data_IF_094789017936
#
_entry.id   IF_094789017936
#
_cell.length_a   1.000
_cell.length_b   1.000
_cell.length_c   1.000
_cell.angle_alpha   90.00
_cell.angle_beta   90.00
_cell.angle_gamma   90.00
#
_symmetry.space_group_name_H-M   'P 1'
#
loop_
_entity.id
_entity.type
_entity.pdbx_description
1 polymer ?
#
# COMPACT_ATOMS: atom_id res chain seq x y z
N UNK A 1 -12.38 -0.11 -1.22
CA UNK A 1 -11.19 -0.24 -1.11
C UNK A 1 -11.46 -1.97 -1.38
N UNK A 2 -10.77 -2.05 -2.87
CA UNK A 2 -10.83 -3.59 -2.84
C UNK A 2 -9.97 -4.34 -1.51
N UNK A 3 -10.32 -4.49 -0.69
CA UNK A 3 -9.70 -5.00 0.61
C UNK A 3 -10.29 -6.86 0.72
N UNK A 4 -9.40 -7.28 1.29
CA UNK A 4 -9.99 -8.99 1.64
C UNK A 4 -10.97 -9.25 2.50
N UNK A 5 -11.37 -8.56 3.06
CA UNK A 5 -12.94 -8.43 3.52
C UNK A 5 -14.29 -8.72 2.55
N UNK A 6 -13.97 -8.70 1.31
CA UNK A 6 -15.38 -8.33 0.75
C UNK A 6 -15.67 -9.94 0.08
N UNK A 7 -14.86 -10.64 1.29
CA UNK A 7 -15.09 -12.70 0.85
C UNK A 7 -14.49 -12.70 -0.50
N UNK A 8 -14.09 -13.82 -0.14
CA UNK A 8 -13.42 -14.34 -1.72
C UNK A 8 -14.19 -15.74 -1.99
N UNK A 9 -15.24 -16.05 -2.09
CA UNK A 9 -16.80 -16.98 -2.00
C UNK A 9 -17.15 -16.26 -3.23
N UNK A 10 -17.32 -17.74 -4.24
CA UNK A 10 -17.78 -17.19 -5.81
C UNK A 10 -18.97 -17.17 -6.20
N UNK A 11 -19.97 -15.98 -6.31
CA UNK A 11 -21.01 -16.21 -6.86
C UNK A 11 -21.43 -16.05 -8.39
N UNK A 12 -21.58 -17.39 -8.89
CA UNK A 12 -21.62 -18.22 -10.10
C UNK A 12 -21.90 -17.25 -11.30
N UNK A 13 -23.65 -16.58 -10.82
CA UNK A 13 -23.86 -15.59 -12.34
C UNK A 13 -23.22 -14.45 -12.11
N UNK A 14 -22.62 -13.94 -11.05
CA UNK A 14 -21.86 -12.86 -11.01
C UNK A 14 -20.45 -13.00 -11.70
N UNK A 15 -20.21 -14.01 -11.66
CA UNK A 15 -18.81 -14.21 -12.17
C UNK A 15 -18.88 -14.64 -13.56
N UNK A 16 -20.31 -15.07 -14.46
CA UNK A 16 -20.89 -15.40 -15.48
C UNK A 16 -21.24 -13.68 -16.09
N UNK A 17 -21.64 -12.78 -15.08
CA UNK A 17 -22.11 -11.11 -15.68
C UNK A 17 -20.76 -10.84 -16.24
N UNK A 18 -19.45 -11.14 -15.18
CA UNK A 18 -18.02 -10.62 -15.13
C UNK A 18 -17.14 -11.34 -16.30
N UNK A 19 -17.57 -12.18 -16.90
CA UNK A 19 -17.09 -12.76 -17.70
C UNK A 19 -17.63 -12.45 -19.21
N UNK A 20 -18.94 -12.42 -19.33
CA UNK A 20 -19.41 -11.46 -20.43
C UNK A 20 -18.89 -10.04 -20.53
N UNK A 21 -18.83 -8.79 -19.59
CA UNK A 21 -18.44 -8.31 -19.71
C UNK A 21 -17.16 -7.68 -20.49
N UNK A 22 -16.17 -8.63 -20.12
CA UNK A 22 -14.89 -8.14 -20.30
C UNK A 22 -14.78 -8.38 -22.06
N UNK A 23 -15.73 -9.30 -22.51
CA UNK A 23 -15.59 -8.76 -24.26
C UNK A 23 -14.56 -10.06 -25.10
N UNK A 24 -13.41 -10.65 -24.32
CA UNK A 24 -12.38 -11.64 -24.74
C UNK A 24 -13.20 -13.02 -24.42
N UNK A 25 -13.55 -13.28 -23.55
CA UNK A 25 -14.58 -14.54 -23.53
C UNK A 25 -15.75 -14.65 -24.33
N UNK A 26 -16.39 -14.12 -24.88
CA UNK A 26 -17.43 -14.01 -25.78
C UNK A 26 -17.28 -15.79 -26.58
N UNK A 27 -16.20 -16.61 -27.30
CA UNK A 27 -15.89 -17.75 -27.24
C UNK A 27 -16.79 -18.86 -26.33
N UNK A 28 -16.98 -18.42 -24.74
CA UNK A 28 -17.38 -19.09 -24.00
C UNK A 28 -19.13 -19.15 -23.83
N UNK A 29 -19.86 -18.26 -24.28
CA UNK A 29 -20.77 -18.04 -24.48
C UNK A 29 -21.74 -18.27 -25.84
N UNK A 30 -21.18 -17.81 -27.06
CA UNK A 30 -21.43 -18.17 -28.44
C UNK A 30 -20.39 -19.10 -29.06
N UNK A 31 -20.49 -19.81 -30.08
CA UNK A 31 -22.11 -20.08 -30.56
C UNK A 31 -23.05 -20.78 -30.00
N UNK A 32 -22.07 -21.71 -28.36
CA UNK A 32 -22.88 -22.76 -27.97
C UNK A 32 -22.59 -22.11 -26.39
N UNK A 33 -23.37 -22.11 -25.90
CA UNK A 33 -23.13 -21.89 -24.09
C UNK A 33 -22.01 -23.13 -23.60
N UNK A 34 -21.03 -22.86 -23.12
CA UNK A 34 -19.58 -23.74 -22.56
C UNK A 34 -19.96 -24.09 -21.48
N UNK A 35 -20.71 -24.57 -20.56
CA UNK A 35 -21.14 -24.54 -19.25
C UNK A 35 -19.65 -25.40 -18.65
N UNK A 36 -19.35 -26.62 -19.07
CA UNK A 36 -18.55 -27.15 -18.84
C UNK A 36 -17.18 -26.42 -18.37
N UNK A 37 -16.59 -25.20 -19.27
CA UNK A 37 -15.53 -24.33 -19.14
C UNK A 37 -15.57 -23.31 -18.34
N UNK A 38 -17.02 -23.11 -17.82
CA UNK A 38 -16.97 -22.17 -17.23
C UNK A 38 -16.92 -22.64 -15.83
N UNK A 39 -17.69 -24.04 -15.29
CA UNK A 39 -17.87 -24.24 -14.13
C UNK A 39 -15.93 -25.25 -14.07
N UNK A 40 -15.33 -24.75 -14.77
CA UNK A 40 -14.03 -25.56 -14.41
C UNK A 40 -13.01 -24.35 -13.91
N UNK A 41 -13.30 -23.28 -15.02
CA UNK A 41 -12.99 -21.86 -14.52
C UNK A 41 -13.33 -21.83 -13.15
N UNK A 42 -14.46 -21.49 -12.87
CA UNK A 42 -14.83 -21.29 -11.05
C UNK A 42 -14.15 -22.62 -10.21
N UNK A 43 -14.24 -23.34 -10.98
CA UNK A 43 -13.67 -24.54 -9.65
C UNK A 43 -12.04 -23.98 -9.40
N UNK A 44 -11.42 -24.24 -10.76
CA UNK A 44 -9.80 -23.34 -10.28
C UNK A 44 -9.70 -22.11 -9.65
N UNK A 45 -10.79 -21.08 -9.77
CA UNK A 45 -10.81 -20.08 -8.86
C UNK A 45 -11.19 -20.10 -7.79
N UNK A 46 -12.03 -21.20 -7.19
CA UNK A 46 -12.57 -21.46 -6.00
C UNK A 46 -11.11 -22.18 -5.27
N UNK A 47 -10.13 -23.19 -6.07
CA UNK A 47 -9.29 -23.58 -5.38
C UNK A 47 -7.83 -22.42 -4.91
N UNK A 48 -7.82 -21.67 -6.34
CA UNK A 48 -7.13 -20.65 -5.87
C UNK A 48 -7.51 -19.37 -4.65
N UNK A 49 -8.67 -19.37 -4.45
CA UNK A 49 -9.13 -18.52 -3.35
C UNK A 49 -9.15 -19.08 -2.17
N UNK A 50 -9.24 -20.74 -1.82
CA UNK A 50 -8.95 -21.46 -0.61
C UNK A 50 -7.68 -21.45 -0.09
N UNK A 51 -6.23 -21.33 -0.78
CA UNK A 51 -4.87 -21.20 -0.78
C UNK A 51 -4.93 -19.50 -0.44
N UNK A 52 -5.44 -18.49 -0.83
CA UNK A 52 -5.45 -17.13 -0.35
C UNK A 52 -6.40 -17.28 0.78
N UNK A 53 -7.42 -17.97 1.22
CA UNK A 53 -7.83 -17.58 2.54
C UNK A 53 -6.87 -18.30 3.48
N UNK A 54 -6.29 -19.68 3.25
CA UNK A 54 -4.77 -20.30 4.04
C UNK A 54 -4.04 -18.99 4.64
N UNK A 55 -3.13 -18.18 3.53
CA UNK A 55 -2.43 -17.06 3.58
C UNK A 55 -2.81 -15.86 4.13
N UNK A 56 -4.18 -15.87 4.35
CA UNK A 56 -4.56 -14.37 4.99
C UNK A 56 -4.84 -14.70 6.40
N UNK A 57 -5.29 -15.93 6.54
CA UNK A 57 -5.44 -16.74 7.87
C UNK A 57 -3.74 -16.45 8.70
N UNK A 58 -3.06 -17.02 7.98
CA UNK A 58 -1.61 -17.62 8.27
C UNK A 58 -0.72 -15.82 8.10
N UNK A 59 -1.02 -15.01 7.71
CA UNK A 59 -0.11 -13.59 8.21
C UNK A 59 -1.09 -13.26 8.90
N UNK A 60 -2.69 -13.32 9.55
CA UNK A 60 -2.99 -12.28 10.09
C UNK A 60 -4.13 -11.17 9.15
N UNK A 61 -5.63 -10.93 8.82
CA UNK A 61 -6.20 -10.70 8.43
C UNK A 61 -6.02 -9.10 9.01
N UNK A 62 -5.48 -8.05 8.67
CA UNK A 62 -4.93 -6.62 9.26
C UNK A 62 -6.52 -5.73 9.12
N UNK A 63 -6.53 -5.33 10.19
CA UNK A 63 -7.67 -4.38 10.54
C UNK A 63 -7.82 -3.56 9.70
N UNK A 64 -9.00 -3.00 8.83
CA UNK A 64 -8.97 -2.18 7.99
C UNK A 64 -7.90 -0.71 8.08
N UNK A 65 -8.36 -0.38 9.28
CA UNK A 65 -7.76 1.25 9.87
C UNK A 65 -7.44 0.89 10.77
N UNK A 66 -6.33 1.28 11.48
CA UNK A 66 -6.13 1.75 13.25
C UNK A 66 -6.34 3.71 12.87
N UNK A 67 -6.85 3.77 14.26
CA UNK A 67 -7.58 4.88 14.57
C UNK A 67 -5.81 5.81 15.80
N UNK A 68 -5.23 6.88 15.91
CA UNK A 68 -4.68 7.13 17.34
C UNK A 68 -5.37 8.63 16.95
N UNK A 69 -5.38 8.88 18.55
CA UNK A 69 -5.75 10.14 18.96
C UNK A 69 -4.38 10.65 19.73
N UNK A 70 -3.99 11.52 19.18
CA UNK A 70 -2.60 12.17 20.11
C UNK A 70 -3.05 13.90 20.21
N UNK A 71 -2.64 13.85 21.54
CA UNK A 71 -2.72 15.00 22.22
C UNK A 71 -1.89 16.03 22.02
N UNK A 72 -2.97 17.17 20.96
CA UNK A 72 -1.45 17.93 20.43
C UNK A 72 -0.96 18.82 21.22
N UNK A 73 -1.17 18.79 22.35
CA UNK A 73 -0.25 19.57 23.25
C UNK A 73 0.77 19.22 24.30
N UNK A 74 0.34 17.41 23.94
CA UNK A 74 1.80 17.00 24.41
C UNK A 74 2.59 16.23 23.37
N UNK A 75 2.81 16.72 22.23
CA UNK A 75 3.23 16.35 21.30
C UNK A 75 5.08 17.06 21.52
N UNK A 76 5.51 16.04 21.49
CA UNK A 76 7.05 16.59 21.32
C UNK A 76 7.86 16.13 19.95
N UNK A 77 8.72 17.21 19.49
CA UNK A 77 9.39 17.48 18.33
C UNK A 77 9.51 15.88 18.14
N UNK A 78 9.59 15.88 16.47
CA UNK A 78 9.62 14.69 16.11
C UNK A 78 10.98 14.32 15.61
N UNK A 79 11.47 13.01 15.68
CA UNK A 79 12.77 12.50 15.63
C UNK A 79 13.28 12.13 14.25
N UNK A 80 12.81 12.16 13.53
CA UNK A 80 12.56 11.03 12.15
C UNK A 80 12.91 12.18 11.07
N UNK A 81 12.89 13.09 10.61
CA UNK A 81 13.18 14.18 9.74
C UNK A 81 14.21 15.11 10.52
N UNK A 82 15.28 15.01 10.28
CA UNK A 82 16.18 16.10 10.56
C UNK A 82 16.15 17.60 10.07
N UNK A 83 16.11 18.93 10.65
CA UNK A 83 16.71 19.95 10.19
C UNK A 83 18.05 20.22 9.28
N UNK A 84 17.74 21.11 8.26
CA UNK A 84 19.00 21.66 7.77
C UNK A 84 18.73 20.92 6.04
N UNK A 85 17.69 20.34 5.68
CA UNK A 85 17.37 19.86 4.70
C UNK A 85 17.05 21.12 3.48
N UNK A 86 17.48 20.68 2.10
CA UNK A 86 16.92 21.80 1.01
C UNK A 86 15.64 22.33 0.47
N UNK A 87 15.02 21.92 1.20
CA UNK A 87 13.28 22.45 0.76
C UNK A 87 13.50 24.11 0.64
N UNK A 88 12.34 24.60 -0.01
CA UNK A 88 12.31 26.13 -0.30
C UNK A 88 11.92 26.71 1.14
N UNK A 89 12.34 27.74 1.65
CA UNK A 89 11.34 28.30 3.00
C UNK A 89 10.15 28.22 2.60
N UNK A 90 9.37 27.98 3.86
CA UNK A 90 7.75 28.30 3.60
C UNK A 90 7.48 27.20 2.31
N UNK A 91 8.07 25.91 2.08
CA UNK A 91 7.93 24.90 1.52
C UNK A 91 6.69 23.76 1.99
N UNK A 92 5.82 24.16 1.66
CA UNK A 92 4.18 23.14 2.09
C UNK A 92 4.42 21.31 2.22
N UNK A 93 5.04 21.29 1.35
CA UNK A 93 5.39 19.51 1.51
C UNK A 93 6.71 19.84 2.69
N UNK A 94 7.39 20.73 3.51
CA UNK A 94 8.06 20.13 4.11
C UNK A 94 7.65 20.29 5.35
N UNK A 95 6.46 21.35 5.49
CA UNK A 95 5.70 21.06 6.58
C UNK A 95 4.66 20.12 6.75
N UNK A 96 3.76 19.41 5.27
CA UNK A 96 3.55 17.80 5.70
C UNK A 96 4.18 17.16 6.40
N UNK A 97 5.29 17.10 5.41
CA UNK A 97 6.67 15.80 6.02
C UNK A 97 6.86 15.83 7.71
N UNK A 98 6.95 17.36 8.18
CA UNK A 98 7.19 17.28 9.54
C UNK A 98 5.74 17.10 10.13
N UNK A 99 4.61 17.19 10.21
CA UNK A 99 3.45 16.69 10.32
C UNK A 99 3.30 15.27 10.44
N UNK A 100 3.89 14.64 9.32
CA UNK A 100 3.30 13.46 9.25
C UNK A 100 4.59 12.43 9.98
N UNK A 101 5.89 12.97 9.83
CA UNK A 101 6.51 12.37 11.25
C UNK A 101 6.33 12.64 12.49
N UNK A 102 5.93 13.68 13.03
CA UNK A 102 5.18 13.61 14.51
C UNK A 102 4.20 13.29 14.80
N UNK A 103 3.34 12.87 13.79
CA UNK A 103 2.16 11.69 14.02
C UNK A 103 2.87 10.47 14.20
N UNK A 104 3.90 9.93 12.86
CA UNK A 104 4.45 8.65 12.72
C UNK A 104 5.27 8.81 14.06
N UNK A 105 6.43 9.78 14.56
CA UNK A 105 7.16 9.22 15.79
C UNK A 105 6.36 9.09 17.04
N UNK A 106 5.26 9.95 17.26
CA UNK A 106 4.14 9.28 18.26
C UNK A 106 3.81 7.56 18.28
N UNK A 107 3.22 7.31 17.18
CA UNK A 107 2.70 6.34 17.39
C UNK A 107 3.69 4.99 17.17
N UNK A 108 4.98 4.83 16.26
CA UNK A 108 5.42 4.33 15.67
C UNK A 108 7.26 4.20 16.70
N UNK A 109 7.37 5.51 17.15
CA UNK A 109 8.59 5.71 17.70
C UNK A 109 9.74 5.51 16.34
N UNK A 110 10.64 4.57 16.47
CA UNK A 110 11.51 3.93 15.50
C UNK A 110 11.47 2.85 14.75
N UNK A 111 10.04 2.33 15.11
CA UNK A 111 9.73 1.06 14.17
C UNK A 111 8.63 1.28 12.66
N UNK A 112 9.84 2.02 11.81
CA UNK A 112 9.43 2.72 10.82
C UNK A 112 10.48 3.01 9.92
N UNK A 113 9.30 2.57 8.32
CA UNK A 113 10.39 2.64 6.94
C UNK A 113 9.72 3.61 6.27
N UNK A 114 10.19 4.50 5.02
CA UNK A 114 10.15 5.65 4.87
C UNK A 114 10.42 5.11 3.40
N UNK A 115 9.58 5.13 2.36
CA UNK A 115 9.63 5.33 0.95
C UNK A 115 9.87 6.08 -0.04
N UNK A 116 10.11 6.83 -0.18
CA UNK A 116 10.44 7.97 -1.07
C UNK A 116 10.62 7.81 -2.70
N UNK A 117 9.40 8.16 -3.62
CA UNK A 117 9.92 8.48 -5.15
C UNK A 117 10.87 9.70 -5.35
N UNK A 118 11.51 9.56 -6.71
CA UNK A 118 12.04 10.74 -7.10
C UNK A 118 11.08 11.76 -6.63
N UNK A 119 11.06 13.25 -6.13
CA UNK A 119 10.34 14.56 -6.15
C UNK A 119 11.27 15.98 -5.53
N UNK A 120 10.26 16.65 -5.30
CA UNK A 120 11.12 17.96 -5.19
C UNK A 120 11.41 17.58 -3.31
N UNK A 121 10.46 16.58 -2.65
CA UNK A 121 10.48 16.22 -1.15
C UNK A 121 11.72 15.38 -1.24
N UNK A 122 12.36 14.31 -2.27
CA UNK A 122 13.36 13.49 -2.17
C UNK A 122 14.59 14.28 -2.39
N UNK A 123 14.69 14.53 -3.51
CA UNK A 123 15.98 15.57 -3.79
C UNK A 123 16.41 16.44 -2.98
N UNK A 124 15.45 17.05 -1.81
CA UNK A 124 15.75 18.40 -0.93
C UNK A 124 15.98 17.80 0.27
N UNK A 125 15.71 16.31 0.58
CA UNK A 125 16.14 15.90 2.09
C UNK A 125 17.53 14.24 1.55
N UNK A 126 17.88 14.08 0.72
CA UNK A 126 18.27 13.16 0.38
C UNK A 126 19.68 13.68 0.01
N UNK A 127 19.81 15.09 -0.72
CA UNK A 127 21.08 15.65 -1.45
C UNK A 127 22.55 15.37 -1.19
N UNK A 128 23.20 14.55 -1.79
CA UNK A 128 24.33 14.11 -2.43
C UNK A 128 25.23 13.51 -1.55
N UNK A 129 23.92 12.28 -1.04
CA UNK A 129 24.56 11.14 -0.43
C UNK A 129 24.11 11.38 0.83
N UNK A 130 23.72 12.64 1.63
CA UNK A 130 23.84 13.05 2.90
C UNK A 130 21.96 13.19 2.94
N UNK A 131 21.42 11.89 3.48
CA UNK A 131 19.91 11.73 4.26
C UNK A 131 19.62 12.79 5.18
N UNK A 132 18.62 13.47 5.30
CA UNK A 132 17.80 13.66 6.36
C UNK A 132 17.30 13.18 7.34
N UNK A 133 17.05 12.00 7.11
CA UNK A 133 16.20 11.26 7.61
C UNK A 133 17.37 10.15 8.64
N UNK A 134 16.56 10.36 9.84
CA UNK A 134 16.89 9.40 11.19
C UNK A 134 16.88 8.23 11.49
N UNK A 135 15.92 7.92 10.90
CA UNK A 135 14.93 6.02 10.75
C UNK A 135 15.54 5.73 9.08
N UNK A 136 15.30 4.32 9.21
CA UNK A 136 14.95 4.05 8.13
C UNK A 136 14.22 4.35 6.65
N UNK A 137 15.35 4.73 5.78
CA UNK A 137 15.04 5.77 4.55
C UNK A 137 15.03 5.29 3.31
N UNK A 138 14.78 4.74 1.97
CA UNK A 138 14.75 4.77 0.74
C UNK A 138 13.89 5.20 -0.56
N UNK A 139 14.74 5.77 -0.85
CA UNK A 139 14.77 6.26 -2.53
C UNK A 139 14.25 5.19 -3.27
N UNK A 140 13.35 5.38 -4.40
CA UNK A 140 13.13 4.46 -5.21
C UNK A 140 12.66 5.75 -6.73
N UNK A 141 12.74 4.70 -7.86
CA UNK A 141 12.85 5.53 -8.42
C UNK A 141 11.13 6.82 -9.02
N UNK A 142 10.98 7.25 -10.10
CA UNK A 142 9.73 8.28 -10.00
C UNK A 142 8.36 7.21 -9.69
N UNK A 143 8.11 6.51 -10.10
CA UNK A 143 6.68 5.83 -10.95
C UNK A 143 6.80 4.78 -9.45
N UNK A 144 7.95 3.84 -8.98
CA UNK A 144 8.06 2.39 -8.37
C UNK A 144 7.83 2.42 -7.06
N UNK A 145 7.76 3.41 -6.15
CA UNK A 145 8.01 3.68 -4.51
C UNK A 145 6.51 3.06 -4.37
N UNK A 146 5.48 3.18 -4.79
CA UNK A 146 4.28 2.71 -3.91
C UNK A 146 4.17 0.85 -3.66
N UNK A 147 4.89 0.77 -5.10
CA UNK A 147 4.70 -0.81 -4.60
C UNK A 147 6.23 -1.60 -4.16
N UNK A 148 7.46 -0.55 -4.21
CA UNK A 148 8.48 -1.41 -2.72
C UNK A 148 7.68 -1.18 -1.62
N UNK A 149 7.92 0.16 -1.35
CA UNK A 149 6.59 0.22 0.34
C UNK A 149 6.27 -1.11 0.65
N UNK A 150 4.95 -1.79 -0.71
CA UNK A 150 4.65 -2.68 -0.79
C UNK A 150 5.17 -3.75 -0.43
N UNK A 151 6.28 -4.11 -0.95
CA UNK A 151 7.47 -5.12 -1.37
C UNK A 151 7.85 -5.44 0.08
N UNK A 152 8.39 -4.17 1.09
CA UNK A 152 9.15 -4.00 2.25
C UNK A 152 7.73 -4.92 2.96
N UNK A 153 6.92 -4.42 3.11
CA UNK A 153 5.64 -4.53 4.42
C UNK A 153 5.19 -6.46 3.99
N UNK A 154 5.42 -6.33 2.88
CA UNK A 154 5.21 -8.25 2.54
C UNK A 154 6.44 -8.93 2.84
N UNK A 155 7.49 -8.20 2.84
CA UNK A 155 8.81 -9.28 2.93
C UNK A 155 9.27 -9.34 4.32
N UNK A 156 8.86 -8.64 5.39
CA UNK A 156 8.89 -8.80 6.94
C UNK A 156 7.72 -9.99 7.41
N UNK A 157 6.69 -9.37 6.85
CA UNK A 157 5.28 -10.38 7.12
C UNK A 157 5.85 -11.82 6.72
N UNK A 158 6.45 -12.17 5.63
CA UNK A 158 6.90 -12.96 5.31
C UNK A 158 7.86 -13.95 5.83
N UNK A 159 8.96 -12.89 6.52
CA UNK A 159 10.02 -13.28 7.07
C UNK A 159 9.78 -13.32 8.42
N UNK A 160 8.63 -12.99 9.26
CA UNK A 160 8.12 -13.48 10.42
C UNK A 160 7.19 -14.60 10.77
N UNK A 161 6.55 -14.66 9.20
CA UNK A 161 5.56 -15.71 9.51
C UNK A 161 6.30 -17.18 9.50
N UNK A 162 7.86 -17.14 8.57
CA UNK A 162 8.63 -17.72 8.58
C UNK A 162 9.56 -18.44 9.71
N UNK A 163 9.57 -17.45 10.66
CA UNK A 163 10.62 -17.46 12.04
C UNK A 163 12.35 -17.44 11.70
N UNK A 164 11.83 -16.44 10.56
CA UNK A 164 13.32 -15.86 10.31
C UNK A 164 13.13 -13.90 10.26
N UNK A 165 12.49 -13.27 11.45
CA UNK A 165 12.55 -12.12 11.65
C UNK A 165 11.96 -12.52 13.24
N UNK A 166 12.39 -11.84 14.27
CA UNK A 166 11.84 -12.04 15.64
C UNK A 166 10.99 -10.54 16.18
N UNK A 167 11.50 -9.72 15.23
CA UNK A 167 11.07 -8.13 15.71
C UNK A 167 9.51 -7.80 15.26
N UNK A 168 8.85 -6.88 15.70
CA UNK A 168 7.81 -5.85 15.36
C UNK A 168 7.55 -5.97 13.82
N UNK A 169 6.42 -6.21 13.13
CA UNK A 169 6.81 -5.34 11.96
C UNK A 169 6.46 -3.95 11.53
N UNK A 170 7.45 -3.29 11.11
CA UNK A 170 7.22 -2.07 10.78
C UNK A 170 6.38 -1.16 10.10
N UNK A 171 6.01 -0.26 10.77
CA UNK A 171 5.37 0.79 9.89
C UNK A 171 6.17 0.84 8.52
N UNK A 172 5.16 1.23 7.30
CA UNK A 172 5.88 1.41 6.39
C UNK A 172 5.02 2.51 5.91
N UNK A 173 5.75 3.76 5.49
CA UNK A 173 5.12 4.89 5.18
C UNK A 173 5.73 5.03 3.28
N UNK A 174 4.09 4.94 2.70
CA UNK A 174 5.07 5.84 1.46
C UNK A 174 4.79 7.36 1.06
N UNK A 175 5.93 8.08 0.42
CA UNK A 175 5.91 9.58 0.29
C UNK A 175 5.87 9.75 -1.74
N UNK A 176 5.14 10.27 -1.86
CA UNK A 176 4.89 10.46 -3.95
C UNK A 176 4.53 11.70 -3.68
N UNK A 177 4.93 12.26 -4.81
CA UNK A 177 4.39 13.82 -5.18
C UNK A 177 3.75 13.86 -5.96
N UNK A 178 2.27 14.34 -6.55
CA UNK A 178 1.41 14.52 -7.35
C UNK A 178 1.70 13.67 -8.77
N UNK A 179 3.12 14.10 -9.43
CA UNK A 179 3.95 13.34 -10.65
C UNK A 179 3.83 11.56 -10.52
N UNK A 180 4.13 11.42 -9.26
CA UNK A 180 4.11 9.86 -9.22
C UNK A 180 2.67 9.17 -8.46
N UNK A 181 1.68 9.98 -8.33
CA UNK A 181 0.42 9.56 -7.73
C UNK A 181 -0.79 9.89 -8.70
N UNK A 182 -0.59 10.42 -9.64
CA UNK A 182 -1.45 11.16 -10.19
C UNK A 182 -1.06 10.50 -12.11
N UNK A 183 0.34 10.84 -12.55
CA UNK A 183 0.88 10.35 -13.77
C UNK A 183 1.34 9.04 -13.95
N UNK A 184 3.21 9.11 -14.01
CA UNK A 184 3.68 8.34 -13.90
C UNK A 184 3.45 6.86 -13.00
N UNK A 185 3.22 7.15 -11.70
CA UNK A 185 3.48 6.22 -10.78
C UNK A 185 1.94 5.45 -10.90
N UNK A 186 0.79 6.23 -11.00
CA UNK A 186 -0.34 5.74 -10.67
C UNK A 186 -0.48 4.35 -10.98
N UNK A 187 -0.44 3.60 -12.29
CA UNK A 187 -0.36 2.47 -12.31
C UNK A 187 0.43 1.48 -11.19
N UNK A 188 1.55 2.05 -10.81
CA UNK A 188 1.84 1.44 -9.43
C UNK A 188 1.68 1.71 -8.31
N UNK A 189 1.11 2.80 -7.88
CA UNK A 189 -0.15 3.10 -6.52
C UNK A 189 -1.33 2.52 -6.78
N UNK A 190 -2.01 1.99 -7.95
CA UNK A 190 -2.84 1.50 -7.70
C UNK A 190 -2.96 0.09 -8.16
N UNK A 191 -1.67 -0.54 -8.42
CA UNK A 191 -1.03 -1.87 -8.05
C UNK A 191 -1.06 -2.01 -7.17
N UNK A 192 -0.29 -1.52 -5.85
CA UNK A 192 -0.26 -1.59 -4.52
C UNK A 192 -1.41 -1.88 -3.62
N UNK A 193 -2.68 -0.67 -3.91
CA UNK A 193 -3.31 -0.95 -3.25
C UNK A 193 -4.19 -1.76 -3.15
N UNK A 194 -4.45 -2.55 -4.91
CA UNK A 194 -5.09 -3.91 -4.80
C UNK A 194 -4.53 -4.86 -4.34
N UNK A 195 -3.44 -4.71 -4.76
CA UNK A 195 -2.31 -6.60 -3.70
C UNK A 195 -2.45 -6.78 -2.54
N UNK A 196 -2.09 -5.42 -1.36
CA UNK A 196 -2.36 -5.65 -0.39
C UNK A 196 -3.28 -5.84 0.57
N UNK A 197 -4.45 -4.97 0.24
CA UNK A 197 -5.50 -4.92 1.40
C UNK A 197 -5.18 -3.42 2.36
N UNK A 198 -4.17 -3.39 2.65
CA UNK A 198 -3.57 -2.70 3.97
C UNK A 198 -2.74 -1.37 3.27
N UNK A 199 -2.64 -0.87 2.23
CA UNK A 199 -2.43 0.55 2.03
C UNK A 199 -3.41 1.48 2.29
N UNK A 200 -3.39 2.21 2.91
CA UNK A 200 -4.77 3.71 3.64
C UNK A 200 -3.87 4.54 2.13
N UNK A 201 -4.47 5.24 1.35
CA UNK A 201 -4.10 6.31 0.83
C UNK A 201 -4.63 7.12 1.76
N UNK A 202 -3.90 8.46 2.52
CA UNK A 202 -4.08 9.83 2.82
C UNK A 202 -4.60 10.70 1.76
N UNK A 203 -6.06 10.51 0.70
CA UNK A 203 -6.35 11.33 0.00
C UNK A 203 -8.00 11.54 0.59
N UNK A 204 -8.07 13.11 0.77
CA UNK A 204 -9.51 13.34 0.80
C UNK A 204 -10.47 13.06 0.42
N UNK A 205 -10.48 12.99 -1.13
CA UNK A 205 -11.57 12.33 -1.99
C UNK A 205 -12.26 10.51 -1.53
N UNK A 206 -10.98 10.37 -0.72
CA UNK A 206 -11.58 8.74 -0.87
C UNK A 206 -12.17 8.34 0.30
N UNK A 207 -12.72 9.65 1.41
CA UNK A 207 -13.02 9.43 2.54
C UNK A 207 -14.72 8.64 2.69
N UNK A 208 -15.59 9.24 1.31
CA UNK A 208 -16.78 8.76 0.70
C UNK A 208 -16.82 7.41 0.29
N UNK A 209 -16.12 6.50 0.17
CA UNK A 209 -16.06 5.21 -0.53
C UNK A 209 -16.12 4.00 0.60
N UNK A 210 -17.59 4.14 0.89
CA UNK A 210 -18.39 3.13 1.68
C UNK A 210 -18.05 1.14 0.61
#
# INVERSE_FOLDING_TARGET
TFSYYRGLDIDKDKFVEYLKSMGRFRHLFKPKFMEKEIDNIIYYTEQRNKKLKGLIEAFGAEKPIDVYRVNRKALKPQQHLSPGHGLCPGCGAGMVLNQLATAADAVTGKNIIYVNNTSCAEVSTSKDNVASWRVPWVHHLFESGATVAEAISTAYKIRKAKGQYDGEIPYIIHIGGDGSTYDIGFQFLKAAIIRTSTMVEMNEYLKDQK
#
